data_IF_768472242133
#
_entry.id   IF_768472242133
#
_cell.length_a   1.000
_cell.length_b   1.000
_cell.length_c   1.000
_cell.angle_alpha   90.00
_cell.angle_beta   90.00
_cell.angle_gamma   90.00
#
_symmetry.space_group_name_H-M   'P 1'
#
loop_
_entity.id
_entity.type
_entity.pdbx_description
1 polymer ?
#
# COMPACT_ATOMS: atom_id res chain seq x y z
N UNK A 1 -10.73 29.82 -1.28
CA UNK A 1 -11.82 29.07 -1.18
C UNK A 1 -11.49 27.69 -2.24
N UNK A 2 -11.65 27.90 -3.39
CA UNK A 2 -11.21 26.66 -4.11
C UNK A 2 -10.07 25.67 -3.61
N UNK A 3 -9.08 25.84 -3.50
CA UNK A 3 -7.60 25.38 -2.78
C UNK A 3 -8.52 24.78 -1.34
N UNK A 4 -9.36 25.05 -0.86
CA UNK A 4 -10.13 24.39 0.54
C UNK A 4 -10.62 23.44 0.70
N UNK A 5 -11.38 23.57 -1.12
CA UNK A 5 -12.49 22.44 -1.13
C UNK A 5 -11.50 21.41 -1.85
N UNK A 6 -10.47 21.99 -2.66
CA UNK A 6 -9.86 20.53 -3.29
C UNK A 6 -8.83 20.05 -2.22
N UNK A 7 -8.38 20.24 -0.95
CA UNK A 7 -7.43 19.62 -0.24
C UNK A 7 -8.38 18.99 1.11
N UNK A 8 -9.63 19.74 1.60
CA UNK A 8 -10.79 18.56 1.88
C UNK A 8 -10.99 17.40 1.37
N UNK A 9 -11.06 17.55 -0.21
CA UNK A 9 -11.34 16.27 -0.99
C UNK A 9 -10.55 15.20 -0.97
N UNK A 10 -9.61 16.16 -1.07
CA UNK A 10 -8.15 15.19 -1.37
C UNK A 10 -7.89 14.51 0.51
N UNK A 11 -8.00 14.73 1.16
CA UNK A 11 -7.82 14.92 2.58
C UNK A 11 -9.18 13.16 3.03
N UNK A 12 -10.19 13.85 2.67
CA UNK A 12 -10.90 12.72 2.94
C UNK A 12 -10.63 11.31 1.91
N UNK A 13 -10.35 11.55 1.07
CA UNK A 13 -10.03 10.04 -0.29
C UNK A 13 -8.90 9.48 0.64
N UNK A 14 -7.90 10.01 1.41
CA UNK A 14 -6.85 9.41 2.01
C UNK A 14 -7.16 8.60 3.17
N UNK A 15 -8.20 9.25 3.78
CA UNK A 15 -8.92 8.34 4.98
C UNK A 15 -9.47 7.00 4.63
N UNK A 16 -10.11 7.47 3.39
CA UNK A 16 -11.25 6.90 3.07
C UNK A 16 -11.26 6.70 1.12
N UNK A 17 -10.07 5.49 1.04
CA UNK A 17 -9.71 5.11 -0.31
C UNK A 17 -10.49 4.83 -0.73
N UNK A 18 -11.56 3.66 -0.24
CA UNK A 18 -12.84 2.40 -0.63
C UNK A 18 -13.65 3.88 -0.99
N UNK A 19 -13.78 5.07 -1.08
CA UNK A 19 -14.66 6.02 -1.44
C UNK A 19 -14.31 6.64 -2.77
N UNK A 20 -13.13 6.35 -3.13
CA UNK A 20 -12.36 6.79 -4.74
C UNK A 20 -14.04 6.23 -5.75
N UNK A 21 -13.77 7.74 -6.72
CA UNK A 21 -14.36 6.63 -8.35
C UNK A 21 -14.13 6.28 -8.86
N UNK A 22 -14.76 5.16 -9.18
CA UNK A 22 -14.21 4.24 -10.39
C UNK A 22 -13.27 4.86 -11.60
N UNK A 23 -13.37 6.31 -11.99
CA UNK A 23 -12.91 6.72 -12.96
C UNK A 23 -11.42 6.82 -12.44
N UNK A 24 -11.48 7.45 -11.06
CA UNK A 24 -10.13 8.08 -10.30
C UNK A 24 -9.35 7.47 -10.23
N UNK A 25 -9.68 6.08 -9.86
CA UNK A 25 -9.00 4.60 -9.32
C UNK A 25 -8.30 4.38 -10.25
N UNK A 26 -8.38 4.74 -11.34
CA UNK A 26 -7.80 4.61 -12.97
C UNK A 26 -6.53 4.95 -13.19
N UNK A 27 -6.35 5.70 -12.54
CA UNK A 27 -5.27 7.17 -12.44
C UNK A 27 -3.85 6.80 -11.68
N UNK A 28 -2.92 7.30 -11.74
CA UNK A 28 -2.04 6.96 -11.03
C UNK A 28 -1.97 6.97 -9.92
N UNK A 29 -2.26 8.56 -10.02
CA UNK A 29 -2.66 9.13 -8.47
C UNK A 29 -4.37 8.51 -7.36
N UNK A 30 -4.65 7.58 -8.44
CA UNK A 30 -6.18 6.78 -7.23
C UNK A 30 -5.44 5.74 -7.23
N UNK A 31 -4.66 4.77 -7.69
CA UNK A 31 -4.50 3.35 -7.51
C UNK A 31 -3.33 3.50 -6.53
N UNK A 32 -2.34 4.75 -6.46
CA UNK A 32 -1.25 5.25 -5.50
C UNK A 32 -1.84 5.28 -3.78
N UNK A 33 -3.18 6.20 -3.85
CA UNK A 33 -4.06 6.16 -2.93
C UNK A 33 -5.27 4.86 -2.39
N UNK A 34 -4.74 3.54 -3.18
CA UNK A 34 -5.29 2.40 -2.93
C UNK A 34 -4.10 1.31 -2.50
N UNK A 35 -3.41 1.76 -2.56
CA UNK A 35 -1.61 1.18 -1.94
C UNK A 35 -1.82 1.12 -0.27
N UNK A 36 -0.90 -0.09 -0.11
CA UNK A 36 -0.13 -0.09 0.99
C UNK A 36 0.91 -0.36 1.33
N UNK A 37 2.22 0.49 1.69
CA UNK A 37 3.34 -0.43 1.84
C UNK A 37 3.42 -0.87 3.22
N UNK A 38 4.08 -2.16 3.45
CA UNK A 38 4.10 -2.82 4.73
C UNK A 38 6.07 -3.37 4.64
N UNK A 39 6.43 -3.05 5.63
CA UNK A 39 7.59 -4.02 6.11
C UNK A 39 7.77 -4.59 6.75
N UNK A 40 8.57 -5.93 6.07
CA UNK A 40 9.02 -7.23 7.12
C UNK A 40 10.19 -7.73 6.63
N UNK A 41 10.45 -8.08 8.45
CA UNK A 41 11.73 -8.25 8.56
C UNK A 41 11.84 -9.38 9.97
N UNK A 42 12.77 -10.02 10.33
CA UNK A 42 13.13 -10.68 10.72
C UNK A 42 13.80 -10.58 11.87
N UNK A 43 14.06 -10.32 13.48
CA UNK A 43 14.23 -10.30 14.71
C UNK A 43 15.70 -11.14 14.91
N UNK A 44 16.35 -10.68 15.93
CA UNK A 44 17.55 -11.14 16.54
C UNK A 44 17.36 -12.58 16.91
N UNK A 45 15.90 -12.79 17.74
CA UNK A 45 15.43 -13.97 17.91
C UNK A 45 15.22 -14.75 16.81
N UNK A 46 15.00 -14.32 15.51
CA UNK A 46 14.27 -15.14 14.29
C UNK A 46 12.99 -14.83 13.94
N UNK A 47 12.41 -14.39 14.75
CA UNK A 47 11.14 -14.03 14.29
C UNK A 47 10.52 -13.39 13.75
N UNK A 48 9.67 -13.44 12.72
CA UNK A 48 9.41 -12.86 11.57
C UNK A 48 8.00 -12.04 12.41
N UNK A 49 8.31 -10.05 12.01
CA UNK A 49 7.68 -9.25 11.67
C UNK A 49 7.08 -8.41 10.84
N UNK A 50 6.06 -7.84 11.12
CA UNK A 50 5.08 -6.71 10.14
C UNK A 50 5.21 -5.69 10.25
N UNK A 51 5.19 -4.68 10.17
CA UNK A 51 4.72 -3.04 10.62
C UNK A 51 4.38 -2.33 9.30
N UNK A 52 4.07 -1.24 9.49
CA UNK A 52 3.52 0.02 8.49
C UNK A 52 4.54 0.80 8.32
N UNK A 53 5.55 0.97 9.65
CA UNK A 53 6.70 1.38 9.68
C UNK A 53 7.97 0.51 9.60
N UNK A 54 9.42 1.00 8.65
CA UNK A 54 10.25 0.49 9.07
C UNK A 54 10.72 0.65 9.99
N UNK A 55 11.90 -1.11 10.30
CA UNK A 55 12.82 -1.25 12.12
C UNK A 55 13.12 -0.26 11.95
N UNK A 56 14.02 -0.11 12.99
CA UNK A 56 14.95 -0.25 13.87
C UNK A 56 16.09 0.01 13.02
N UNK A 57 17.27 1.22 12.51
CA UNK A 57 18.05 1.01 11.96
C UNK A 57 19.34 0.09 12.56
N UNK A 58 19.42 -0.68 11.41
CA UNK A 58 20.53 -1.96 11.16
C UNK A 58 19.91 -3.22 11.22
N UNK A 59 18.62 -2.92 10.96
CA UNK A 59 17.89 -4.63 10.80
C UNK A 59 17.43 -4.55 9.30
N UNK A 60 18.08 -5.24 8.53
CA UNK A 60 17.63 -5.74 7.08
C UNK A 60 16.22 -6.31 7.19
N UNK A 61 15.57 -5.52 6.26
CA UNK A 61 14.07 -5.66 5.78
C UNK A 61 13.37 -5.28 4.71
N UNK A 62 12.55 -6.06 3.85
CA UNK A 62 12.01 -6.43 2.65
C UNK A 62 10.64 -5.23 2.84
N UNK A 63 10.48 -4.05 1.80
CA UNK A 63 8.95 -3.54 1.79
C UNK A 63 8.44 -4.10 0.22
N UNK A 64 7.34 -4.41 0.66
CA UNK A 64 5.99 -5.20 0.00
C UNK A 64 5.00 -4.01 0.09
N UNK A 65 4.33 -3.49 -1.16
CA UNK A 65 3.60 -2.84 -1.73
C UNK A 65 2.53 -3.78 -2.22
N UNK A 66 1.30 -3.54 -1.46
CA UNK A 66 0.04 -4.63 -1.79
C UNK A 66 -0.83 -2.81 -2.06
N UNK A 67 -1.67 -3.39 -3.45
CA UNK A 67 -3.03 -2.65 -3.54
C UNK A 67 -4.29 -3.56 -2.65
N UNK A 68 -5.19 -2.66 -2.42
CA UNK A 68 -6.32 -3.35 -1.58
C UNK A 68 -6.67 -4.50 -2.16
N UNK A 69 -7.07 -4.27 -3.48
CA UNK A 69 -8.13 -4.94 -4.55
C UNK A 69 -7.72 -5.42 -4.84
N UNK A 70 -6.42 -6.29 -4.94
CA UNK A 70 -5.79 -7.74 -5.45
C UNK A 70 -4.65 -8.20 -4.66
N UNK A 71 -5.64 -9.25 -4.36
CA UNK A 71 -4.98 -10.43 -3.72
C UNK A 71 -3.88 -11.55 -5.45
N UNK A 72 -3.11 -10.87 -5.51
CA UNK A 72 -2.00 -11.34 -6.20
C UNK A 72 -1.75 -12.41 -5.45
N UNK A 73 -2.17 -13.23 -6.01
CA UNK A 73 -1.64 -14.98 -6.16
C UNK A 73 -0.80 -15.36 -7.00
N UNK A 74 0.30 -15.46 -6.48
CA UNK A 74 1.65 -15.56 -7.46
C UNK A 74 1.44 -16.86 -8.41
N UNK A 75 1.70 -16.53 -9.34
CA UNK A 75 1.19 -17.26 -10.33
C UNK A 75 1.79 -18.74 -10.01
N UNK A 76 0.67 -20.13 -10.58
CA UNK A 76 1.17 -21.41 -9.91
C UNK A 76 2.14 -21.73 -11.27
N UNK A 77 3.20 -22.30 -10.81
CA UNK A 77 4.57 -22.44 -11.32
C UNK A 77 4.04 -23.42 -12.66
N UNK A 78 2.89 -24.03 -12.95
CA UNK A 78 2.39 -24.46 -13.99
C UNK A 78 2.06 -23.41 -15.15
N UNK A 79 1.44 -22.02 -15.00
CA UNK A 79 0.98 -21.21 -15.77
C UNK A 79 2.22 -20.11 -15.85
N UNK A 80 3.36 -20.66 -15.89
CA UNK A 80 4.77 -19.59 -15.73
C UNK A 80 5.55 -19.78 -17.32
N UNK A 81 4.76 -20.49 -18.26
CA UNK A 81 5.13 -20.73 -19.35
C UNK A 81 5.66 -20.37 -20.51
#
# INVERSE_FOLDING_TARGET
>A
MLLLVLGGIAGYFKLHPEDIPQWAARTSLGRDLQTTTVYKWQDASGAWHVGDAPPPPGIDYEAQTYTRDSNVLPLPPRLQR
#
